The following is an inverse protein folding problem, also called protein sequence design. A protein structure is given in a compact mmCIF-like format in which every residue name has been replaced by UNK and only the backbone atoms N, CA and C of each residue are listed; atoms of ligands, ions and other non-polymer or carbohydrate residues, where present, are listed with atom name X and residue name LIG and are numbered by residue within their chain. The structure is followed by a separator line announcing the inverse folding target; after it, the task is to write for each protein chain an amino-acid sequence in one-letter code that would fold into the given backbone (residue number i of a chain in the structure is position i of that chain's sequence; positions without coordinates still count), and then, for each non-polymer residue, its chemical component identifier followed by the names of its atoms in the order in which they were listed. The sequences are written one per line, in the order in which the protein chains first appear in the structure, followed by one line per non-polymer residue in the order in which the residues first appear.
data_IF_832573216313
#
_entry.id   IF_832573216313
#
_cell.length_a   1.000
_cell.length_b   1.000
_cell.length_c   1.000
_cell.angle_alpha   90.00
_cell.angle_beta   90.00
_cell.angle_gamma   90.00
#
_symmetry.space_group_name_H-M   'P 1'
#
loop_
_entity.id
_entity.type
_entity.pdbx_description
1 polymer ?
#
# COMPACT_ATOMS: atom_id res chain seq x y z
N UNK A 1 24.88 -16.75 4.78
CA UNK A 1 23.33 -16.20 4.82
C UNK A 1 22.08 -15.78 3.68
N UNK A 2 23.09 -14.89 2.69
CA UNK A 2 21.58 -14.58 1.76
C UNK A 2 20.50 -15.75 1.10
N UNK A 3 21.50 -16.95 0.27
CA UNK A 3 20.44 -18.20 0.21
C UNK A 3 19.85 -18.61 1.18
N UNK A 4 20.51 -19.04 2.16
CA UNK A 4 19.68 -19.42 3.09
C UNK A 4 18.18 -18.91 3.54
N UNK A 5 18.55 -17.68 4.12
CA UNK A 5 17.42 -16.53 4.68
C UNK A 5 16.23 -16.73 2.95
N UNK A 6 16.52 -16.64 2.05
CA UNK A 6 15.54 -16.81 0.98
C UNK A 6 14.70 -17.77 0.45
N UNK A 7 16.08 -18.87 0.73
CA UNK A 7 15.16 -20.29 0.81
C UNK A 7 14.36 -20.37 1.89
N UNK A 8 14.35 -20.03 2.79
CA UNK A 8 13.42 -20.43 4.06
C UNK A 8 12.03 -19.49 3.92
N UNK A 9 12.30 -18.18 3.46
CA UNK A 9 11.63 -17.64 3.10
C UNK A 9 10.59 -18.01 1.85
N UNK A 10 11.17 -18.38 0.75
CA UNK A 10 10.09 -19.50 0.26
C UNK A 10 9.82 -20.85 0.39
N UNK A 11 10.23 -21.00 1.37
CA UNK A 11 9.50 -22.71 2.27
C UNK A 11 7.78 -21.51 2.95
N UNK A 12 8.05 -20.55 3.80
CA UNK A 12 7.17 -20.28 4.50
C UNK A 12 6.32 -19.70 3.36
N UNK A 13 6.22 -18.92 2.67
CA UNK A 13 5.65 -18.15 1.30
C UNK A 13 5.13 -19.28 0.74
N UNK A 14 5.54 -20.90 0.63
CA UNK A 14 4.42 -21.95 -0.10
C UNK A 14 3.52 -22.73 0.72
N UNK A 15 3.76 -22.18 2.47
CA UNK A 15 2.50 -22.75 3.24
C UNK A 15 1.30 -22.04 3.50
N UNK A 16 1.90 -20.75 3.05
CA UNK A 16 0.83 -19.70 3.75
C UNK A 16 -0.16 -19.90 2.43
N UNK A 17 0.13 -20.56 1.35
CA UNK A 17 -0.78 -20.45 0.02
C UNK A 17 -1.98 -21.49 -0.04
N UNK A 18 -2.13 -22.25 1.06
CA UNK A 18 -3.43 -23.13 0.92
C UNK A 18 -4.70 -22.58 0.85
N UNK A 19 -5.02 -21.33 0.72
CA UNK A 19 -6.78 -21.19 0.75
C UNK A 19 -6.90 -20.34 0.02
N UNK A 20 -7.30 -20.33 -1.10
CA UNK A 20 -7.86 -19.96 -2.71
C UNK A 20 -9.50 -19.83 -2.22
N UNK A 21 -9.98 -18.72 -2.41
CA UNK A 21 -11.46 -19.58 -2.29
C UNK A 21 -11.90 -19.73 -3.91
N UNK A 22 -13.35 -20.57 -3.58
CA UNK A 22 -13.60 -21.79 -4.81
C UNK A 22 -14.69 -20.66 -5.92
N UNK A 23 -13.62 -20.56 -6.63
CA UNK A 23 -14.61 -19.89 -8.28
C UNK A 23 -15.89 -20.78 -8.25
N UNK A 24 -16.79 -20.14 -8.54
CA UNK A 24 -18.15 -20.29 -8.81
C UNK A 24 -19.68 -19.46 -8.60
N UNK A 25 -19.68 -18.38 -8.18
CA UNK A 25 -20.55 -17.80 -8.12
C UNK A 25 -21.53 -16.87 -9.43
N UNK A 26 -22.53 -16.77 -9.58
CA UNK A 26 -23.12 -16.29 -10.36
C UNK A 26 -23.04 -15.35 -10.60
N UNK A 27 -23.05 -13.99 -11.50
CA UNK A 27 -23.07 -12.35 -11.49
C UNK A 27 -24.48 -11.94 -10.90
N UNK A 28 -24.27 -11.39 -9.45
CA UNK A 28 -24.85 -10.71 -8.65
C UNK A 28 -25.35 -9.06 -9.47
N UNK A 29 -26.53 -8.68 -9.52
CA UNK A 29 -26.55 -7.48 -9.63
C UNK A 29 -25.85 -6.18 -8.69
N UNK A 30 -25.14 -5.98 -9.72
CA UNK A 30 -24.28 -4.73 -9.40
C UNK A 30 -24.87 -3.36 -8.36
N UNK A 31 -24.18 -3.59 -7.15
CA UNK A 31 -25.01 -2.61 -5.80
C UNK A 31 -24.93 -1.41 -6.36
N UNK A 32 -25.42 -0.24 -5.73
CA UNK A 32 -25.18 1.51 -6.25
C UNK A 32 -24.00 2.08 -6.13
N UNK A 33 -23.65 3.00 -6.28
CA UNK A 33 -22.26 3.80 -6.09
C UNK A 33 -22.18 3.85 -4.73
N UNK A 34 -22.84 4.19 -3.60
CA UNK A 34 -22.62 4.58 -2.53
C UNK A 34 -23.02 3.43 -1.61
N UNK A 35 -23.39 2.54 -1.67
CA UNK A 35 -23.19 0.63 -1.59
C UNK A 35 -21.80 0.23 -1.48
N UNK A 36 -21.50 0.22 -2.91
CA UNK A 36 -20.03 0.01 -3.72
C UNK A 36 -19.30 0.76 -2.45
N UNK A 37 -19.46 2.01 -2.03
CA UNK A 37 -18.28 3.01 -1.60
C UNK A 37 -18.41 2.53 -0.07
N UNK A 38 -19.31 2.08 0.48
CA UNK A 38 -20.07 1.69 1.67
C UNK A 38 -18.45 0.09 2.24
N UNK A 39 -19.07 -0.60 1.10
CA UNK A 39 -18.63 -1.96 1.29
C UNK A 39 -17.27 -1.96 0.85
N UNK A 40 -16.29 -1.56 -0.06
CA UNK A 40 -15.63 -1.02 -0.25
C UNK A 40 -14.73 -0.51 1.01
N UNK A 41 -15.25 0.76 1.59
CA UNK A 41 -14.82 1.03 2.83
C UNK A 41 -14.69 0.00 3.74
N UNK A 42 -15.40 -0.85 4.60
CA UNK A 42 -15.44 -2.04 5.14
C UNK A 42 -14.49 -3.03 4.87
N UNK A 43 -14.23 -3.07 3.75
CA UNK A 43 -13.63 -4.25 2.79
C UNK A 43 -11.86 -4.01 3.03
N UNK A 44 -11.85 -2.54 3.11
CA UNK A 44 -10.77 -1.90 2.78
C UNK A 44 -10.21 -2.04 4.75
N UNK A 45 -11.04 -1.68 5.13
CA UNK A 45 -10.54 -1.79 7.14
C UNK A 45 -10.28 -3.21 7.53
N UNK A 46 -10.88 -4.00 6.92
CA UNK A 46 -10.65 -5.18 7.46
C UNK A 46 -8.78 -6.04 6.69
N UNK A 47 -9.13 -5.38 5.41
CA UNK A 47 -7.86 -5.75 4.42
C UNK A 47 -6.37 -5.04 4.94
N UNK A 48 -6.41 -3.61 6.06
CA UNK A 48 -5.18 -3.09 6.07
C UNK A 48 -4.10 -3.27 7.04
N UNK A 49 -4.67 -4.31 7.83
CA UNK A 49 -3.81 -5.17 9.27
C UNK A 49 -4.04 -4.40 10.21
N UNK A 50 -4.17 -4.29 11.81
CA UNK A 50 -4.49 -3.64 12.78
C UNK A 50 -2.19 -3.66 13.40
N UNK A 51 -1.34 -4.20 13.21
CA UNK A 51 -0.15 -4.20 13.42
C UNK A 51 0.81 -3.42 12.58
N UNK A 52 1.75 -2.91 13.22
CA UNK A 52 3.13 -2.66 12.11
C UNK A 52 4.17 -3.06 12.80
N UNK A 53 5.23 -3.49 12.09
CA UNK A 53 6.94 -3.33 12.31
C UNK A 53 7.19 -2.48 11.45
N UNK A 54 8.25 -1.63 11.98
CA UNK A 54 8.48 -0.58 11.11
C UNK A 54 10.13 -0.30 11.16
N UNK A 55 11.08 0.52 10.28
CA UNK A 55 11.75 0.94 9.86
C UNK A 55 11.96 2.48 9.76
N UNK A 56 11.90 3.55 10.17
CA UNK A 56 11.57 4.74 9.96
C UNK A 56 11.99 5.96 10.65
N UNK A 57 12.25 7.05 10.07
CA UNK A 57 13.20 8.35 10.40
C UNK A 57 11.89 8.42 11.47
N UNK A 58 12.09 9.10 12.96
CA UNK A 58 11.69 9.61 13.77
C UNK A 58 10.82 8.23 14.25
N UNK A 59 10.91 6.99 14.20
CA UNK A 59 10.08 5.68 15.08
C UNK A 59 9.23 5.78 15.76
N UNK A 60 10.09 6.81 16.99
CA UNK A 60 9.01 6.44 18.19
C UNK A 60 7.83 7.65 17.89
N UNK A 61 7.69 8.71 17.17
CA UNK A 61 6.74 9.55 16.53
C UNK A 61 5.79 8.50 15.83
N UNK A 62 6.71 7.39 14.82
CA UNK A 62 5.31 7.18 14.16
C UNK A 62 4.93 6.22 14.73
N UNK A 63 5.69 5.30 15.46
CA UNK A 63 5.14 4.17 16.73
C UNK A 63 3.95 4.89 17.72
N UNK A 64 4.35 6.20 18.34
CA UNK A 64 2.91 6.88 19.21
C UNK A 64 1.97 7.51 18.47
N UNK A 65 1.78 7.76 16.93
CA UNK A 65 0.96 7.62 16.53
C UNK A 65 0.12 6.32 15.74
N UNK A 66 0.51 5.32 15.49
CA UNK A 66 0.11 4.75 14.96
C UNK A 66 -0.83 3.71 15.86
N UNK A 67 -2.49 3.27 15.42
CA UNK A 67 -3.69 3.00 15.87
C UNK A 67 -4.48 2.22 14.51
N UNK A 68 -4.93 1.10 15.24
CA UNK A 68 -6.18 0.57 14.37
C UNK A 68 -6.87 1.31 13.25
N UNK A 69 -6.96 3.07 13.58
CA UNK A 69 -7.08 3.47 13.13
C UNK A 69 -6.51 4.12 11.85
N UNK A 70 -5.33 3.71 11.55
CA UNK A 70 -4.60 4.24 10.61
C UNK A 70 -5.06 4.19 9.30
N UNK A 71 -5.76 4.30 7.89
CA UNK A 71 -5.94 4.13 7.26
C UNK A 71 -4.93 4.00 6.01
N UNK A 72 -4.10 4.93 6.28
CA UNK A 72 -2.88 4.46 4.99
C UNK A 72 -1.63 5.35 5.29
N UNK A 73 -0.76 4.95 5.05
CA UNK A 73 0.66 5.28 5.49
C UNK A 73 1.14 5.66 4.07
N UNK A 74 2.03 6.91 3.78
CA UNK A 74 2.78 7.27 2.92
C UNK A 74 4.47 7.42 3.41
N UNK A 75 5.43 7.15 3.07
CA UNK A 75 6.91 7.58 3.24
C UNK A 75 7.16 7.86 2.72
N UNK A 76 8.26 9.22 2.65
CA UNK A 76 9.36 10.11 2.23
C UNK A 76 10.63 9.97 2.39
N UNK A 77 11.34 11.04 2.02
CA UNK A 77 12.92 10.53 2.15
C UNK A 77 13.46 10.56 3.73
N UNK A 78 12.68 11.12 4.40
CA UNK A 78 12.71 11.42 5.88
C UNK A 78 11.94 11.68 6.60
N UNK A 79 10.70 11.64 5.73
CA UNK A 79 9.25 11.99 6.63
C UNK A 79 8.04 10.47 6.49
N UNK A 80 7.05 10.37 7.50
CA UNK A 80 6.00 9.71 7.28
C UNK A 80 4.18 10.98 7.33
N UNK A 81 3.53 10.61 6.80
CA UNK A 81 2.17 10.50 6.46
C UNK A 81 1.39 9.30 7.12
N UNK A 82 0.53 10.05 8.07
CA UNK A 82 -0.80 9.01 8.34
C UNK A 82 -1.96 9.21 8.17
N UNK A 83 -2.53 8.76 7.67
CA UNK A 83 -4.28 9.29 7.52
C UNK A 83 -5.16 8.47 8.81
N UNK A 84 -6.15 9.11 8.78
CA UNK A 84 -7.11 8.23 9.75
C UNK A 84 -8.12 8.35 9.35
N UNK A 85 -9.07 7.54 9.76
CA UNK A 85 -10.39 6.69 9.45
C UNK A 85 -11.45 7.73 10.41
N UNK A 86 -11.61 8.73 9.88
CA UNK A 86 -12.94 9.86 10.37
C UNK A 86 -11.68 11.48 11.50
N UNK A 87 -10.32 11.31 11.57
CA UNK A 87 -9.51 11.82 12.15
C UNK A 87 -8.73 12.95 10.66
N UNK A 88 -8.15 13.92 11.41
CA UNK A 88 -7.37 15.17 10.72
C UNK A 88 -5.96 13.81 10.37
N UNK A 89 -5.82 14.29 9.11
CA UNK A 89 -4.05 13.57 8.77
C UNK A 89 -2.93 13.78 10.08
N UNK A 90 -2.21 13.32 10.13
CA UNK A 90 -0.71 13.29 11.16
C UNK A 90 0.60 13.26 10.65
N UNK A 91 1.70 13.70 10.90
CA UNK A 91 2.22 13.34 10.27
C UNK A 91 3.92 13.68 11.32
N UNK A 92 5.83 13.21 10.51
CA UNK A 92 6.53 13.41 11.30
C UNK A 92 6.96 14.85 11.18
N UNK A 93 8.21 15.60 11.82
CA UNK A 93 8.52 16.80 12.19
C UNK A 93 8.66 16.94 10.45
N UNK A 94 9.67 16.25 10.07
CA UNK A 94 10.55 16.85 8.70
C UNK A 94 9.17 17.09 7.37
N UNK A 95 7.74 16.06 7.29
CA UNK A 95 6.67 15.62 6.15
C UNK A 95 6.84 17.36 5.47
N UNK A 96 6.56 18.34 6.58
CA UNK A 96 6.39 20.10 5.48
C UNK A 96 7.06 20.64 5.05
N UNK A 97 8.65 20.11 5.28
CA UNK A 97 9.79 20.23 5.28
C UNK A 97 9.86 19.60 3.36
N UNK A 98 9.74 18.38 4.03
CA UNK A 98 9.67 17.30 2.51
C UNK A 98 8.94 17.74 1.81
N UNK A 99 7.81 17.60 1.89
CA UNK A 99 6.42 17.95 1.02
C UNK A 99 5.36 18.86 1.30
N UNK A 100 6.15 20.00 0.89
CA UNK A 100 5.60 21.47 1.46
C UNK A 100 3.89 21.19 0.68
N UNK A 101 4.16 21.39 -0.61
CA UNK A 101 2.77 21.22 -1.30
C UNK A 101 2.07 20.34 -1.41
N UNK A 102 1.50 18.92 -0.66
CA UNK A 102 1.23 18.16 -0.27
C UNK A 102 0.39 18.41 1.39
N UNK A 103 1.83 19.07 2.48
CA UNK A 103 1.34 19.38 3.44
C UNK A 103 0.46 20.69 3.78
N UNK A 104 0.42 21.87 2.76
CA UNK A 104 -0.42 23.10 2.23
C UNK A 104 -1.86 22.02 2.00
N UNK A 105 -1.73 21.30 1.06
CA UNK A 105 -2.88 20.95 0.51
C UNK A 105 -4.12 20.22 1.55
N UNK A 106 -3.24 19.53 2.49
CA UNK A 106 -3.77 18.50 3.66
C UNK A 106 -4.12 20.09 4.87
N UNK A 107 -3.64 20.88 4.99
CA UNK A 107 -3.75 21.60 5.61
C UNK A 107 -4.96 22.89 5.71
N UNK A 108 -5.04 22.95 4.61
CA UNK A 108 -6.61 23.76 3.83
C UNK A 108 -7.87 22.94 4.10
N UNK A 109 -7.77 21.49 4.35
CA UNK A 109 -8.67 20.96 4.70
C UNK A 109 -9.59 21.28 5.85
N UNK A 110 -11.13 21.58 5.48
CA UNK A 110 -11.98 21.42 6.86
C UNK A 110 -12.92 20.40 7.16
N UNK A 111 -13.47 20.07 8.44
CA UNK A 111 -14.25 19.43 8.63
C UNK A 111 -15.52 19.06 7.63
N UNK A 112 -15.62 20.08 6.90
CA UNK A 112 -16.79 20.45 5.44
C UNK A 112 -16.49 19.59 4.69
N UNK A 113 -14.74 19.15 4.23
CA UNK A 113 -14.29 19.21 3.07
C UNK A 113 -13.86 17.01 3.38
N UNK A 114 -14.20 16.56 2.44
CA UNK A 114 -14.35 14.74 2.17
C UNK A 114 -12.89 14.61 2.80
N UNK A 115 -12.48 13.85 3.93
CA UNK A 115 -11.32 13.40 4.33
C UNK A 115 -10.35 12.74 3.15
N UNK A 116 -9.12 12.95 3.40
CA UNK A 116 -8.03 11.98 2.19
C UNK A 116 -8.09 10.46 2.64
N UNK A 117 -8.34 9.78 1.50
CA UNK A 117 -8.40 8.30 2.17
C UNK A 117 -7.32 7.68 1.74
N UNK A 118 -6.51 8.19 0.66
CA UNK A 118 -5.52 7.22 0.38
C UNK A 118 -4.02 8.66 0.06
N UNK A 119 -2.99 8.45 0.01
CA UNK A 119 -2.16 9.09 0.07
C UNK A 119 -0.42 8.58 -0.59
N UNK A 120 -0.11 8.47 -1.15
CA UNK A 120 1.57 8.60 -1.48
C UNK A 120 2.62 9.07 -1.90
N UNK A 121 3.71 9.18 -1.85
CA UNK A 121 4.96 10.17 -2.41
C UNK A 121 5.66 9.81 -2.37
N UNK A 122 6.66 10.40 -3.21
CA UNK A 122 7.56 10.01 -4.16
C UNK A 122 8.58 11.01 -4.16
N UNK A 123 9.91 10.51 -4.52
CA UNK A 123 10.82 11.68 -4.67
C UNK A 123 10.70 13.06 -4.99
N UNK A 124 11.13 13.95 -5.20
CA UNK A 124 11.11 15.57 -5.75
C UNK A 124 9.87 15.96 -5.06
N UNK A 125 9.63 15.94 -4.67
CA UNK A 125 8.12 16.71 -3.93
C UNK A 125 6.52 15.95 -4.66
N UNK A 126 6.80 14.89 -5.48
CA UNK A 126 5.96 13.66 -5.93
C UNK A 126 4.78 13.49 -4.96
N UNK A 127 3.81 13.30 -5.42
CA UNK A 127 2.45 12.96 -4.46
C UNK A 127 1.43 12.66 -5.44
N UNK A 128 0.32 11.88 -4.59
CA UNK A 128 -0.72 11.42 -5.52
C UNK A 128 -1.83 11.24 -4.31
N UNK A 129 -2.83 12.42 -3.82
CA UNK A 129 -3.99 12.29 -2.84
C UNK A 129 -5.10 11.88 -3.51
N UNK A 130 -6.23 11.01 -3.01
CA UNK A 130 -7.68 10.86 -3.17
C UNK A 130 -8.22 11.07 -2.12
N UNK A 131 -9.47 11.90 -1.68
CA UNK A 131 -10.35 11.84 -1.20
C UNK A 131 -11.41 10.93 -1.10
N UNK A 132 -12.45 11.12 0.14
CA UNK A 132 -13.64 10.51 0.64
C UNK A 132 -14.40 10.57 -1.18
N UNK A 133 -14.65 11.83 -0.95
CA UNK A 133 -15.58 11.66 -2.31
C UNK A 133 -15.15 11.40 -3.80
N UNK A 134 -13.92 10.92 -3.76
CA UNK A 134 -12.93 10.43 -5.01
C UNK A 134 -12.58 11.44 -6.00
N UNK A 135 -12.51 12.55 -5.46
CA UNK A 135 -11.31 13.79 -5.77
C UNK A 135 -10.35 13.45 -5.54
N UNK A 136 -8.98 13.84 -6.40
CA UNK A 136 -7.73 13.64 -6.43
C UNK A 136 -6.85 14.62 -6.67
N UNK A 137 -5.79 15.20 -6.37
CA UNK A 137 -4.69 15.65 -6.50
C UNK A 137 -3.50 15.14 -6.27
N UNK A 138 -2.49 15.95 -7.12
CA UNK A 138 -1.26 15.43 -7.43
C UNK A 138 -0.53 16.15 -7.93
N UNK A 139 1.21 15.72 -7.57
CA UNK A 139 2.45 16.16 -8.60
C UNK A 139 2.70 14.77 -9.17
N UNK A 140 2.67 15.02 -10.59
CA UNK A 140 3.95 13.85 -11.23
C UNK A 140 4.36 14.01 -12.37
N UNK A 141 4.75 13.43 -13.13
CA UNK A 141 5.34 13.14 -14.48
C UNK A 141 4.12 13.64 -15.82
N UNK A 142 4.70 14.40 -16.29
CA UNK A 142 3.46 14.87 -17.84
C UNK A 142 2.84 13.25 -18.15
N UNK A 143 3.42 11.98 -18.22
CA UNK A 143 3.10 10.91 -18.75
C UNK A 143 2.36 10.36 -17.45
N UNK A 144 2.76 10.21 -16.01
CA UNK A 144 1.80 9.90 -15.08
C UNK A 144 0.24 10.63 -14.98
N UNK A 145 0.37 12.09 -15.11
CA UNK A 145 -0.39 12.63 -15.33
C UNK A 145 -1.65 12.63 -16.21
N UNK A 146 -1.36 12.10 -17.51
CA UNK A 146 -1.85 11.86 -18.23
C UNK A 146 -2.78 10.65 -17.83
N UNK A 147 -2.19 9.36 -17.37
CA UNK A 147 -2.78 8.32 -16.99
C UNK A 147 -3.48 8.17 -15.66
N UNK A 148 -3.27 9.23 -14.78
CA UNK A 148 -4.11 9.61 -13.95
C UNK A 148 -4.89 10.17 -14.00
N UNK A 149 -5.74 11.04 -15.21
CA UNK A 149 -7.26 11.74 -15.90
C UNK A 149 -7.51 10.67 -17.10
N UNK A 150 -6.38 9.33 -17.29
CA UNK A 150 -7.61 8.53 -17.90
C UNK A 150 -8.79 7.95 -17.17
N UNK A 151 -8.32 6.99 -15.80
CA UNK A 151 -9.40 6.90 -15.58
C UNK A 151 -9.47 7.17 -14.21
N UNK A 152 -10.36 6.65 -12.97
CA UNK A 152 -10.68 6.68 -11.56
C UNK A 152 -9.88 5.87 -10.97
N UNK A 153 -8.76 6.73 -10.50
CA UNK A 153 -7.40 5.73 -9.67
C UNK A 153 -7.90 5.27 -8.30
N UNK A 154 -7.06 3.80 -7.96
CA UNK A 154 -7.76 3.32 -6.54
C UNK A 154 -6.16 3.45 -5.65
N UNK A 155 -5.00 3.78 -6.59
CA UNK A 155 -3.79 3.92 -5.93
C UNK A 155 -2.91 4.15 -7.16
N UNK A 156 -1.88 5.05 -6.69
CA UNK A 156 -0.25 5.28 -6.94
C UNK A 156 0.56 5.23 -6.48
N UNK A 157 1.80 4.19 -6.69
CA UNK A 157 3.02 3.82 -6.15
C UNK A 157 4.02 4.87 -6.83
N UNK A 158 4.87 5.40 -6.48
CA UNK A 158 6.38 6.17 -7.21
C UNK A 158 7.34 5.24 -6.89
N UNK A 159 7.92 5.45 -8.00
CA UNK A 159 9.18 4.07 -7.89
C UNK A 159 10.45 5.66 -7.76
N UNK A 160 11.69 5.12 -8.17
CA UNK A 160 12.95 5.73 -8.03
C UNK A 160 12.96 7.47 -8.97
N UNK A 161 12.66 6.98 -10.34
CA UNK A 161 12.77 8.43 -10.52
C UNK A 161 11.75 8.51 -10.88
N UNK A 162 11.73 10.24 -11.52
CA UNK A 162 10.56 11.17 -11.80
C UNK A 162 9.45 10.56 -12.71
N UNK A 163 9.44 9.71 -13.55
CA UNK A 163 8.57 9.03 -14.45
C UNK A 163 8.58 7.47 -14.19
N UNK A 164 8.75 6.84 -12.91
CA UNK A 164 8.63 5.52 -12.30
C UNK A 164 7.38 5.73 -11.81
N UNK A 165 6.31 5.04 -12.01
CA UNK A 165 5.09 5.05 -11.09
C UNK A 165 4.81 3.52 -11.64
N UNK A 166 3.05 2.85 -10.83
CA UNK A 166 2.40 2.24 -11.28
C UNK A 166 1.27 2.67 -10.71
N UNK A 167 0.08 2.58 -11.68
CA UNK A 167 -1.28 2.69 -11.06
C UNK A 167 -2.05 1.44 -10.88
N UNK A 168 -2.99 1.48 -9.87
CA UNK A 168 -4.00 0.63 -10.00
C UNK A 168 -5.27 1.54 -10.02
N UNK A 169 -5.51 1.13 -11.06
CA UNK A 169 -7.06 1.85 -11.34
C UNK A 169 -8.53 1.30 -10.65
N UNK A 170 -9.58 1.73 -10.60
CA UNK A 170 -10.66 1.03 -9.68
C UNK A 170 -11.71 -0.40 -10.54
N UNK A 171 -11.38 -0.43 -11.97
CA UNK A 171 -11.75 -1.38 -12.56
C UNK A 171 -10.58 -2.66 -12.39
N UNK A 172 -9.70 -2.62 -11.52
CA UNK A 172 -8.63 -3.68 -11.49
C UNK A 172 -7.75 -3.29 -12.52
N UNK A 173 -7.75 -2.46 -13.63
CA UNK A 173 -6.71 -2.33 -14.86
C UNK A 173 -5.45 -2.29 -14.20
N UNK A 174 -4.45 -1.98 -14.67
CA UNK A 174 -2.74 -1.48 -13.76
C UNK A 174 -2.11 -0.48 -15.27
N UNK A 175 -1.23 0.37 -14.83
CA UNK A 175 -0.69 1.09 -16.09
C UNK A 175 0.63 1.29 -15.47
N UNK A 176 1.72 1.18 -15.84
CA UNK A 176 3.54 2.00 -15.45
C UNK A 176 4.52 2.03 -16.19
N UNK A 177 4.74 2.59 -15.74
CA UNK A 177 6.28 3.15 -16.55
C UNK A 177 7.55 3.12 -15.82
N UNK A 178 8.76 2.64 -15.98
CA UNK A 178 10.25 2.49 -15.16
C UNK A 178 9.58 1.48 -13.98
N UNK A 179 9.03 0.51 -13.89
CA UNK A 179 8.63 -0.83 -12.73
C UNK A 179 10.05 -1.79 -12.76
N UNK A 180 10.36 -1.78 -11.39
CA UNK A 180 11.53 -2.97 -11.47
C UNK A 180 11.13 -3.86 -12.65
N UNK A 181 12.34 -4.66 -13.42
CA UNK A 181 11.63 -6.09 -14.34
C UNK A 181 10.87 -7.08 -13.67
N UNK A 182 11.35 -7.51 -12.66
CA UNK A 182 10.37 -8.66 -11.61
C UNK A 182 9.24 -8.22 -11.33
N UNK A 183 8.93 -6.92 -10.79
CA UNK A 183 7.31 -6.34 -10.75
C UNK A 183 6.52 -6.52 -11.90
N UNK A 184 7.58 -5.74 -13.16
CA UNK A 184 6.79 -5.61 -14.46
C UNK A 184 6.45 -6.58 -15.35
N UNK A 185 6.95 -7.78 -15.54
CA UNK A 185 6.90 -9.11 -15.16
C UNK A 185 5.68 -9.61 -14.31
N UNK A 186 5.38 -9.39 -13.31
CA UNK A 186 4.30 -10.21 -13.02
C UNK A 186 3.21 -9.51 -13.07
N UNK A 187 3.01 -7.85 -13.16
CA UNK A 187 2.46 -6.86 -13.80
C UNK A 187 1.79 -7.58 -15.15
N UNK A 188 2.42 -7.61 -16.05
CA UNK A 188 2.20 -8.01 -17.61
C UNK A 188 1.81 -9.69 -17.54
N UNK A 189 2.11 -10.36 -16.07
CA UNK A 189 1.50 -11.49 -16.17
C UNK A 189 -0.55 -11.43 -15.96
N UNK A 190 -0.10 -10.55 -14.62
CA UNK A 190 -1.75 -9.97 -14.27
C UNK A 190 -2.93 -9.70 -15.02
N UNK A 191 -2.20 -9.03 -16.07
CA UNK A 191 -3.53 -8.51 -17.51
C UNK A 191 -4.28 -9.81 -18.14
N UNK A 192 -3.45 -11.07 -18.21
CA UNK A 192 -3.53 -12.21 -18.61
C UNK A 192 -5.14 -13.10 -17.47
N UNK A 193 -5.56 -12.55 -16.60
CA UNK A 193 -6.42 -13.04 -15.88
C UNK A 193 -6.07 -13.65 -14.50
N UNK A 194 -4.96 -13.19 -14.18
CA UNK A 194 -4.58 -13.60 -12.65
C UNK A 194 -5.74 -13.00 -11.27
N UNK A 195 -5.13 -13.01 -10.50
CA UNK A 195 -6.30 -12.04 -8.94
C UNK A 195 -5.98 -10.56 -9.40
N UNK A 196 -6.67 -9.97 -9.34
CA UNK A 196 -7.29 -8.37 -8.87
C UNK A 196 -5.61 -7.76 -8.12
N UNK A 197 -4.80 -6.94 -8.47
CA UNK A 197 -3.92 -6.51 -6.94
C UNK A 197 -4.83 -5.77 -6.30
N UNK A 198 -4.68 -6.02 -4.73
CA UNK A 198 -4.90 -5.19 -3.78
C UNK A 198 -4.13 -4.00 -3.36
N UNK A 199 -3.17 -4.45 -3.36
CA UNK A 199 -2.00 -3.20 -3.26
C UNK A 199 -0.89 -3.45 -3.60
N UNK A 200 0.13 -2.30 -4.12
CA UNK A 200 1.02 -2.18 -5.17
C UNK A 200 2.13 -0.71 -4.17
N UNK A 201 3.54 -1.05 -3.83
CA UNK A 201 3.91 -0.32 -3.57
C UNK A 201 6.16 -0.48 -4.07
N UNK A 202 6.03 0.75 -4.49
CA UNK A 202 7.74 0.40 -4.93
C UNK A 202 8.00 1.32 -4.51
N UNK A 203 9.88 0.89 -4.13
CA UNK A 203 10.59 1.78 -3.14
C UNK A 203 12.12 2.51 -4.58
N UNK A 204 12.27 3.84 -3.47
CA UNK A 204 13.10 4.37 -4.25
C UNK A 204 14.62 3.46 -4.67
N UNK A 205 15.30 2.23 -3.79
CA UNK A 205 16.56 1.80 -4.46
C UNK A 205 15.86 0.45 -5.47
N UNK A 206 14.55 0.32 -5.98
CA UNK A 206 14.18 -0.50 -6.40
C UNK A 206 13.25 -1.81 -6.11
N UNK A 207 13.25 -1.54 -4.68
CA UNK A 207 12.23 -2.57 -3.55
C UNK A 207 10.86 -2.40 -4.31
N UNK A 208 9.88 -3.89 -4.21
CA UNK A 208 8.90 -3.42 -4.61
C UNK A 208 8.23 -4.71 -3.62
N UNK A 209 6.95 -4.15 -3.28
CA UNK A 209 5.93 -5.15 -2.87
C UNK A 209 3.85 -5.05 -3.75
N UNK A 210 3.93 -6.52 -4.04
CA UNK A 210 2.09 -6.42 -4.47
C UNK A 210 1.73 -7.53 -3.64
N UNK A 211 0.64 -7.23 -3.22
CA UNK A 211 -0.35 -7.88 -2.77
C UNK A 211 -1.43 -8.10 -3.43
N UNK A 212 -2.61 -8.98 -3.52
CA UNK A 212 -3.56 -9.80 -4.32
C UNK A 212 -4.95 -9.43 -3.42
N UNK A 213 -5.65 -9.49 -4.20
CA UNK A 213 -7.55 -9.87 -3.13
C UNK A 213 -7.55 -11.16 -2.77
N UNK A 214 -6.59 -11.64 -3.55
CA UNK A 214 -6.35 -13.50 -2.59
C UNK A 214 -6.24 -13.78 -1.18
N UNK A 215 -5.02 -12.53 -1.24
CA UNK A 215 -4.54 -12.60 -0.06
C UNK A 215 -3.02 -13.49 -0.21
N UNK A 216 -2.23 -13.22 -1.15
CA UNK A 216 -1.17 -14.13 -1.88
C UNK A 216 -0.65 -12.43 -1.82
N UNK A 217 0.83 -12.60 -1.60
CA UNK A 217 1.53 -11.06 -1.86
C UNK A 217 3.29 -11.80 -2.53
N UNK A 218 3.64 -11.29 -3.01
CA UNK A 218 5.53 -10.90 -3.52
C UNK A 218 5.88 -9.84 -3.63
N UNK A 219 7.37 -9.64 -3.26
CA UNK A 219 7.87 -9.01 -2.74
C UNK A 219 9.87 -9.12 -3.36
N UNK A 220 10.22 -7.81 -4.02
CA UNK A 220 11.64 -8.10 -4.66
C UNK A 220 12.44 -7.04 -4.20
N UNK A 221 13.63 -7.00 -4.07
CA UNK A 221 14.48 -6.00 -4.15
C UNK A 221 15.11 -5.16 -2.53
N UNK A 222 14.34 -6.00 -1.70
CA UNK A 222 14.05 -5.63 -0.67
C UNK A 222 15.87 -5.86 0.08
N UNK A 223 16.11 -5.08 1.58
CA UNK A 223 17.15 -5.19 2.17
C UNK A 223 17.06 -6.47 2.96
N UNK A 224 18.19 -6.72 3.58
CA UNK A 224 18.31 -8.33 4.43
C UNK A 224 17.87 -7.73 5.23
N UNK A 225 17.37 -6.42 6.21
CA UNK A 225 16.63 -6.38 7.43
C UNK A 225 15.52 -6.62 7.38
N UNK A 226 14.84 -5.67 5.92
CA UNK A 226 13.64 -6.03 5.75
C UNK A 226 13.31 -7.68 5.29
N UNK A 227 13.85 -8.32 4.74
CA UNK A 227 13.54 -9.68 4.85
C UNK A 227 13.60 -10.57 5.96
N UNK A 228 14.61 -10.24 6.87
CA UNK A 228 14.54 -10.61 8.14
C UNK A 228 13.15 -10.43 9.04
N UNK A 229 12.62 -9.21 9.17
CA UNK A 229 11.61 -8.57 9.62
C UNK A 229 10.23 -9.43 9.21
N UNK A 230 10.24 -9.29 7.96
CA UNK A 230 8.50 -10.13 6.86
C UNK A 230 9.45 -11.72 7.58
N UNK A 231 10.09 -12.36 7.81
CA UNK A 231 10.36 -13.89 8.07
C UNK A 231 9.94 -14.05 10.17
N UNK A 232 10.07 -12.94 10.78
CA UNK A 232 9.83 -13.06 12.04
C UNK A 232 8.01 -12.09 12.05
N UNK A 233 7.87 -11.96 11.13
CA UNK A 233 6.07 -11.58 11.09
C UNK A 233 5.41 -12.68 10.69
N UNK A 234 5.75 -13.54 9.52
CA UNK A 234 5.48 -15.01 9.75
C UNK A 234 5.69 -16.44 10.51
N UNK A 235 6.53 -15.87 10.95
CA UNK A 235 6.63 -16.69 12.31
C UNK A 235 5.72 -16.84 13.34
N UNK A 236 5.33 -15.74 13.20
CA UNK A 236 4.21 -15.38 14.49
C UNK A 236 2.99 -15.55 14.14
N UNK A 237 2.77 -16.11 12.83
CA UNK A 237 1.41 -16.55 12.62
C UNK A 237 0.57 -15.45 11.69
N UNK A 238 1.72 -14.52 11.40
CA UNK A 238 0.82 -13.17 11.48
C UNK A 238 0.38 -12.99 9.69
N UNK A 239 -0.21 -12.76 9.14
CA UNK A 239 -0.36 -12.23 8.01
C UNK A 239 -0.34 -10.55 7.36
N UNK A 240 0.86 -10.55 6.32
CA UNK A 240 1.10 -9.31 5.77
C UNK A 240 -0.04 -8.56 4.81
N UNK A 241 -0.31 -7.66 5.23
CA UNK A 241 -0.99 -6.92 4.59
C UNK A 241 -0.48 -6.00 3.23
N UNK A 242 -0.07 -5.06 4.22
CA UNK A 242 1.23 -4.48 3.03
C UNK A 242 2.64 -4.08 3.47
N UNK A 243 3.04 -3.43 2.34
CA UNK A 243 4.87 -2.86 2.69
C UNK A 243 4.90 -1.52 2.02
N UNK A 244 4.92 -0.16 2.94
CA UNK A 244 5.05 0.87 2.29
C UNK A 244 6.65 1.26 2.30
N UNK A 245 7.52 1.75 1.23
CA UNK A 245 8.68 2.45 1.30
C UNK A 245 8.96 3.35 1.13
N UNK A 246 9.81 4.20 2.07
CA UNK A 246 10.65 5.25 1.84
C UNK A 246 11.77 5.44 1.46
N UNK A 247 13.04 6.24 1.66
CA UNK A 247 14.12 6.31 1.13
C UNK A 247 14.95 5.80 2.19
N UNK A 248 16.20 5.74 1.95
CA UNK A 248 16.96 5.16 2.76
C UNK A 248 16.83 3.59 3.77
N UNK A 249 16.41 2.99 2.83
CA UNK A 249 15.98 1.36 3.46
C UNK A 249 14.97 1.67 4.75
N UNK A 250 14.42 2.72 4.55
CA UNK A 250 13.12 3.14 5.37
C UNK A 250 11.79 1.95 5.15
N UNK A 251 11.01 1.14 5.83
CA UNK A 251 9.77 0.84 5.54
C UNK A 251 8.96 0.35 6.68
N UNK A 252 7.41 0.23 6.21
CA UNK A 252 6.50 0.03 7.03
C UNK A 252 5.88 -1.40 6.83
N UNK A 253 6.31 -2.53 7.37
CA UNK A 253 4.90 -3.99 7.49
C UNK A 253 3.72 -3.73 7.99
N UNK A 254 2.45 -3.45 7.87
CA UNK A 254 1.62 -4.03 8.10
C UNK A 254 0.86 -5.14 7.88
N UNK A 255 0.34 -5.97 9.13
CA UNK A 255 0.20 -7.41 9.11
C UNK A 255 -1.27 -7.71 10.07
N UNK A 256 -1.47 -8.43 10.52
CA UNK A 256 -2.88 -8.83 11.07
C UNK A 256 -2.84 -10.49 11.73
N UNK A 257 -2.76 -9.87 13.01
CA UNK A 257 -2.71 -11.19 14.17
C UNK A 257 -3.49 -12.29 13.62
N UNK A 258 -3.19 -14.01 14.13
CA UNK A 258 -4.03 -14.81 13.94
C UNK A 258 -5.15 -14.40 14.68
N UNK A 259 -6.27 -14.69 14.58
CA UNK A 259 -7.57 -14.69 15.42
C UNK A 259 -7.19 -16.09 15.96
N UNK A 260 -7.82 -16.11 16.99
CA UNK A 260 -7.92 -17.05 18.25
C UNK A 260 -8.83 -17.68 17.51
N UNK A 261 -8.62 -19.24 17.01
CA UNK A 261 -10.07 -20.14 16.71
C UNK A 261 -10.78 -20.29 17.71
N UNK A 262 -11.98 -20.08 17.50
CA UNK A 262 -13.17 -20.25 18.06
C UNK A 262 -12.91 -21.42 18.62
N UNK A 263 -13.35 -22.11 20.08
CA UNK A 263 -12.93 -23.39 20.31
C UNK A 263 -14.45 -24.01 19.69
N UNK A 264 -13.91 -25.35 19.09
CA UNK A 264 -15.21 -25.90 18.61
C UNK A 264 -16.72 -25.73 19.58
N UNK A 265 -17.99 -25.24 18.72
CA UNK A 265 -19.14 -25.60 19.35
C UNK A 265 -19.95 -26.74 19.59
#
# INVERSE_FOLDING_TARGET
ERARVAAELAKLLAKVNLHAPKAGALPVAEPPPAARAKAEGARLKDARGKCAAMCVEEIDRVASLWSAAVSCVALGASCALLLFDGAPPEWTSQFAAQCPQLAEQLSRRTAAMAPAVFASIGSEDRFYVRYADGKQEWIASSECTADVKAKPVAQVSFGRDWDDYVIVYRDGSLKWTGAPPKLAAKLKALSLGSPSVAHVCMGPEGEWFVAFLDGTWEMGGCSDALADKVADVLKGGNAIRSITFGARDSWLIRYTKPQPRKPPQ
#
